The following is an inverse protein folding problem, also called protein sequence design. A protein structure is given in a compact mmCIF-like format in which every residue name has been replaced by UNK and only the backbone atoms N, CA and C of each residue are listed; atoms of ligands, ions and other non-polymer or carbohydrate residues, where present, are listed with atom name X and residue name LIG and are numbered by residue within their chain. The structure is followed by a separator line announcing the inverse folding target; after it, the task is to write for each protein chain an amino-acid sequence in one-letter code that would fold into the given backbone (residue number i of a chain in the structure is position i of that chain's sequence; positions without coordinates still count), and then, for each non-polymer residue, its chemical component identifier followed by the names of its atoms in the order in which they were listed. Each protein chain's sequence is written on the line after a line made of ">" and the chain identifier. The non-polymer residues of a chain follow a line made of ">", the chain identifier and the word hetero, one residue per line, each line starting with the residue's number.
data_IF_339298615897
#
_entry.id   IF_339298615897
#
_cell.length_a   1.000
_cell.length_b   1.000
_cell.length_c   1.000
_cell.angle_alpha   90.00
_cell.angle_beta   90.00
_cell.angle_gamma   90.00
#
_symmetry.space_group_name_H-M   'P 1'
#
loop_
_entity.id
_entity.type
_entity.pdbx_description
1 polymer ?
#
# COMPACT_ATOMS: atom_id res chain seq x y z
N UNK A 1 -5.15 -25.12 -12.04
CA UNK A 1 -4.50 -24.93 -10.96
C UNK A 1 -5.10 -23.96 -10.46
N UNK A 2 -6.00 -24.33 -8.79
CA UNK A 2 -6.58 -23.10 -8.36
C UNK A 2 -5.57 -22.33 -7.14
N UNK A 3 -4.11 -22.45 -7.99
CA UNK A 3 -3.20 -21.59 -7.48
C UNK A 3 -2.32 -20.03 -8.06
N UNK A 4 -3.85 -19.48 -9.22
CA UNK A 4 -3.23 -18.61 -10.03
C UNK A 4 -3.08 -17.37 -9.17
N UNK A 5 -2.02 -16.55 -9.04
CA UNK A 5 -1.36 -15.37 -8.11
C UNK A 5 -1.13 -14.82 -9.51
N UNK A 6 -2.05 -13.40 -9.09
CA UNK A 6 -1.80 -12.33 -9.92
C UNK A 6 -1.22 -10.98 -9.53
N UNK A 7 -0.17 -10.53 -10.06
CA UNK A 7 0.15 -9.35 -9.32
C UNK A 7 -0.52 -7.56 -9.91
N UNK A 8 -0.92 -6.96 -8.68
CA UNK A 8 -1.86 -5.50 -8.47
C UNK A 8 -1.21 -4.70 -9.28
N UNK A 9 0.11 -4.40 -9.42
CA UNK A 9 0.85 -3.76 -10.35
C UNK A 9 0.83 -4.31 -11.66
N UNK A 10 1.70 -4.83 -12.09
CA UNK A 10 1.96 -5.66 -13.63
C UNK A 10 1.35 -6.45 -13.94
N UNK A 11 0.39 -6.91 -13.52
CA UNK A 11 -0.83 -8.54 -14.13
C UNK A 11 -0.11 -9.55 -14.17
N UNK A 12 1.50 -9.94 -14.02
CA UNK A 12 1.74 -10.91 -14.41
C UNK A 12 0.93 -11.94 -13.67
N UNK A 13 0.71 -13.03 -14.46
CA UNK A 13 0.11 -14.19 -13.83
C UNK A 13 0.67 -15.43 -13.78
N UNK A 14 1.27 -15.87 -12.40
CA UNK A 14 1.70 -17.14 -12.15
C UNK A 14 1.76 -18.50 -11.66
N UNK A 15 0.90 -19.46 -12.07
CA UNK A 15 0.94 -20.71 -11.41
C UNK A 15 1.61 -21.66 -11.76
N UNK A 16 0.99 -22.75 -11.02
CA UNK A 16 2.13 -24.23 -11.23
C UNK A 16 3.31 -23.64 -9.82
N UNK A 17 2.48 -23.39 -8.64
CA UNK A 17 3.39 -22.83 -7.51
C UNK A 17 3.76 -24.20 -6.91
N UNK A 18 5.23 -24.90 -6.61
CA UNK A 18 5.76 -25.80 -5.29
C UNK A 18 6.04 -24.89 -4.08
N UNK A 19 5.62 -25.88 -3.06
CA UNK A 19 5.97 -25.29 -1.45
C UNK A 19 7.44 -24.55 -0.87
N UNK A 20 8.25 -24.66 -2.07
CA UNK A 20 9.94 -24.27 -2.13
C UNK A 20 9.93 -22.86 -2.76
N UNK A 21 8.48 -22.62 -3.29
CA UNK A 21 8.79 -20.96 -4.17
C UNK A 21 8.58 -20.16 -3.22
N UNK A 22 9.32 -19.40 -3.69
CA UNK A 22 9.07 -17.28 -3.09
C UNK A 22 8.84 -16.74 -3.78
N UNK A 23 7.64 -16.14 -3.38
CA UNK A 23 6.75 -15.17 -4.06
C UNK A 23 7.58 -14.06 -4.77
N UNK A 24 8.08 -13.34 -3.80
CA UNK A 24 9.18 -12.13 -4.63
C UNK A 24 10.22 -12.46 -5.17
N UNK A 25 10.79 -13.37 -5.28
CA UNK A 25 12.27 -14.13 -6.28
C UNK A 25 11.35 -14.78 -7.56
N UNK A 26 10.10 -15.34 -7.63
CA UNK A 26 9.39 -16.05 -8.43
C UNK A 26 8.38 -14.32 -9.00
N UNK A 27 8.37 -14.04 -8.88
CA UNK A 27 7.57 -12.32 -9.29
C UNK A 27 8.75 -10.97 -10.12
N UNK A 28 10.31 -10.82 -9.08
CA UNK A 28 11.35 -10.60 -9.78
C UNK A 28 11.59 -10.87 -11.33
N UNK A 29 12.05 -12.49 -10.92
CA UNK A 29 12.57 -13.72 -12.67
C UNK A 29 11.57 -13.08 -13.32
N UNK A 30 10.03 -13.60 -13.34
CA UNK A 30 9.34 -13.22 -14.50
C UNK A 30 8.61 -11.62 -15.05
N UNK A 31 8.73 -10.79 -13.87
CA UNK A 31 8.64 -9.89 -14.24
C UNK A 31 9.61 -8.16 -13.72
N UNK A 32 10.93 -8.80 -13.92
CA UNK A 32 11.67 -7.65 -13.05
C UNK A 32 11.57 -5.71 -13.50
N UNK A 33 10.78 -5.64 -14.58
CA UNK A 33 10.60 -4.45 -15.01
C UNK A 33 9.19 -3.58 -14.09
N UNK A 34 8.83 -5.20 -13.42
CA UNK A 34 7.14 -4.61 -12.38
C UNK A 34 7.44 -3.32 -11.86
N UNK A 35 7.14 -2.54 -11.24
CA UNK A 35 7.34 -0.87 -10.71
C UNK A 35 7.05 -1.03 -9.53
N UNK A 36 6.58 -2.26 -8.69
CA UNK A 36 6.36 -2.91 -7.17
C UNK A 36 7.76 -3.52 -7.33
N UNK A 37 8.53 -4.55 -7.75
CA UNK A 37 9.85 -4.66 -7.67
C UNK A 37 11.21 -3.36 -8.07
N UNK A 38 10.71 -3.00 -8.65
CA UNK A 38 11.67 -2.37 -8.56
C UNK A 38 11.34 -0.52 -7.79
N UNK A 39 10.28 -1.31 -6.45
CA UNK A 39 10.27 -0.47 -5.68
C UNK A 39 9.77 1.03 -5.90
N UNK A 40 9.33 1.67 -7.44
CA UNK A 40 8.49 2.95 -7.41
C UNK A 40 7.09 2.87 -7.08
N UNK A 41 6.92 4.26 -7.03
CA UNK A 41 5.30 4.19 -5.96
C UNK A 41 4.34 3.64 -6.79
N UNK A 42 3.34 3.13 -5.99
CA UNK A 42 2.77 2.18 -6.01
C UNK A 42 1.04 2.44 -5.26
N UNK A 43 0.24 1.80 -6.02
CA UNK A 43 -1.23 2.27 -5.21
C UNK A 43 -1.39 1.03 -3.37
N UNK A 44 -0.03 0.90 -3.44
CA UNK A 44 0.37 -0.32 -1.95
C UNK A 44 -0.27 0.84 -1.03
N UNK A 45 -0.92 0.55 -0.06
CA UNK A 45 -0.85 0.66 1.59
C UNK A 45 -0.76 -0.32 2.13
N UNK A 46 0.38 0.09 3.03
CA UNK A 46 0.93 -1.18 3.88
C UNK A 46 -0.07 -1.27 5.06
N UNK A 47 -0.27 -2.82 5.14
CA UNK A 47 -1.60 -3.27 6.28
C UNK A 47 -0.68 -2.56 7.74
N UNK A 48 0.54 -2.82 7.76
CA UNK A 48 1.22 -2.24 9.09
C UNK A 48 1.95 -1.22 9.29
N UNK A 49 1.97 -0.20 8.66
CA UNK A 49 2.42 1.03 8.39
C UNK A 49 1.29 2.40 7.87
N UNK A 50 0.32 2.24 8.85
CA UNK A 50 -0.57 3.74 8.60
C UNK A 50 0.41 4.96 8.91
N UNK A 51 1.08 5.03 7.92
CA UNK A 51 1.52 7.00 8.00
C UNK A 51 0.03 7.60 7.79
N UNK A 52 -1.02 6.96 7.83
CA UNK A 52 -2.09 7.60 8.52
C UNK A 52 -3.03 7.44 10.13
N UNK A 53 -1.93 6.88 10.64
CA UNK A 53 -2.00 6.38 12.03
C UNK A 53 -0.86 7.66 12.57
N UNK A 54 0.23 8.09 11.67
CA UNK A 54 1.42 8.49 12.48
C UNK A 54 0.33 9.99 12.33
N UNK A 55 0.20 11.13 13.57
CA UNK A 55 -0.03 12.35 13.70
C UNK A 55 0.72 13.11 12.16
N UNK A 56 -0.69 13.80 11.67
CA UNK A 56 -0.34 15.33 10.63
C UNK A 56 1.04 15.41 11.44
N UNK A 57 2.52 15.62 10.04
CA UNK A 57 3.51 16.06 10.72
C UNK A 57 3.43 17.70 9.56
N UNK A 58 3.41 18.54 10.49
CA UNK A 58 3.40 20.21 10.74
C UNK A 58 4.61 20.18 9.32
N UNK A 59 4.62 20.44 7.95
CA UNK A 59 5.43 20.66 7.10
C UNK A 59 6.28 21.95 7.30
N UNK A 60 6.14 22.35 8.07
CA UNK A 60 7.01 23.83 8.72
C UNK A 60 6.90 24.14 10.08
N UNK A 61 8.18 24.47 10.63
CA UNK A 61 8.32 24.90 12.00
C UNK A 61 8.33 26.08 12.09
N UNK A 62 7.58 26.74 11.57
CA UNK A 62 7.36 28.51 11.39
C UNK A 62 5.95 28.62 11.98
N UNK A 63 5.26 27.93 12.41
CA UNK A 63 3.92 28.19 13.05
C UNK A 63 2.84 28.68 12.38
N UNK A 64 2.81 29.14 10.95
CA UNK A 64 2.41 29.81 10.23
C UNK A 64 1.09 28.81 9.74
N UNK A 65 0.90 27.88 9.40
CA UNK A 65 0.21 26.75 8.63
C UNK A 65 -0.87 26.22 9.70
N UNK A 66 -1.98 26.89 9.65
CA UNK A 66 -2.90 26.78 10.45
C UNK A 66 -3.55 25.23 9.96
N UNK A 67 -4.40 23.82 10.70
CA UNK A 67 -4.78 23.26 10.26
C UNK A 67 -6.00 23.64 10.13
N UNK A 68 -6.55 23.88 8.76
CA UNK A 68 -8.33 24.48 9.17
C UNK A 68 -9.33 23.25 8.94
N UNK A 69 -10.42 23.24 9.58
CA UNK A 69 -11.28 21.99 9.16
C UNK A 69 -11.97 22.54 8.05
N UNK A 70 -12.17 22.41 7.00
CA UNK A 70 -12.91 22.41 5.58
C UNK A 70 -14.52 21.90 5.45
N UNK A 71 -15.02 20.68 6.83
CA UNK A 71 -16.00 20.46 6.70
C UNK A 71 -16.30 19.66 7.87
N UNK A 72 -17.18 19.41 8.11
CA UNK A 72 -17.40 17.93 9.28
C UNK A 72 -18.62 17.28 9.05
N UNK A 73 -18.16 15.80 9.17
CA UNK A 73 -19.13 15.02 8.63
C UNK A 73 -19.37 13.86 9.69
N UNK A 74 -20.25 13.36 9.82
CA UNK A 74 -20.68 12.19 11.06
C UNK A 74 -21.38 11.50 10.08
N UNK A 75 -20.64 9.85 10.50
CA UNK A 75 -21.20 8.59 9.86
C UNK A 75 -21.11 7.87 11.02
N UNK A 76 -22.67 7.54 11.76
CA UNK A 76 -22.63 6.64 12.65
C UNK A 76 -22.11 5.64 12.53
N UNK A 77 -21.83 4.95 11.23
CA UNK A 77 -20.98 3.20 11.15
C UNK A 77 -19.53 3.65 11.14
N UNK A 78 -18.68 4.96 11.18
CA UNK A 78 -17.37 5.08 11.23
C UNK A 78 -17.18 5.55 12.96
N UNK A 79 -17.05 4.84 13.61
CA UNK A 79 -16.48 5.42 15.10
C UNK A 79 -15.45 5.47 14.92
N UNK A 80 -14.36 6.42 15.31
CA UNK A 80 -13.16 6.61 14.88
C UNK A 80 -12.75 5.84 16.48
N UNK A 81 -11.53 4.51 16.43
CA UNK A 81 -11.47 4.14 17.92
C UNK A 81 -10.44 5.04 18.41
N UNK A 82 -10.03 5.02 19.81
CA UNK A 82 -9.73 5.91 20.33
C UNK A 82 -8.23 5.08 20.91
#
# INVERSE_FOLDING_TARGET
>A
GDDRAMCFTCSVCLVCWEPTDEPWSEHERHSPNCPFVKGEHTQNVPLSVTLATSPAQFPCTDGTDRIACFGSGSCPHFLAAA
#
